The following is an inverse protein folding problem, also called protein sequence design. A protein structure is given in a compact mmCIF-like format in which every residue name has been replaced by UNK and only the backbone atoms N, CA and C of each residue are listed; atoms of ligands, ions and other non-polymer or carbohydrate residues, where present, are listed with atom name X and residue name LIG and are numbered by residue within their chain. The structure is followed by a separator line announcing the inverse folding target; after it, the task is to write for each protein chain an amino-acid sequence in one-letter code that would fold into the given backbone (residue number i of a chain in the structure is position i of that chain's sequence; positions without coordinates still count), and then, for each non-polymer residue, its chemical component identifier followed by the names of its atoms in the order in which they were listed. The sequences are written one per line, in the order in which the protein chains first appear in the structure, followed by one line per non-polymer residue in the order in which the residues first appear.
data_IF_515857065258
#
_entry.id   IF_515857065258
#
_cell.length_a   1.000
_cell.length_b   1.000
_cell.length_c   1.000
_cell.angle_alpha   90.00
_cell.angle_beta   90.00
_cell.angle_gamma   90.00
#
_symmetry.space_group_name_H-M   'P 1'
#
loop_
_entity.id
_entity.type
_entity.pdbx_description
1 polymer ?
#
# COMPACT_ATOMS: atom_id res chain seq x y z
N UNK A 1 -3.31 25.05 6.86
CA UNK A 1 -4.63 25.16 7.67
C UNK A 1 -5.60 24.74 6.12
N UNK A 2 -6.34 23.63 6.65
CA UNK A 2 -6.78 22.83 5.06
C UNK A 2 -8.11 23.46 5.04
N UNK A 3 -8.41 24.01 3.59
CA UNK A 3 -9.52 24.73 3.50
C UNK A 3 -10.81 24.22 2.79
N UNK A 4 -10.10 22.45 2.46
CA UNK A 4 -11.01 22.00 1.85
C UNK A 4 -12.35 21.46 2.44
N UNK A 5 -12.91 21.19 3.29
CA UNK A 5 -13.82 20.60 4.01
C UNK A 5 -15.08 22.11 4.42
N UNK A 6 -14.85 23.50 4.56
CA UNK A 6 -15.81 25.05 5.20
C UNK A 6 -17.06 25.00 4.15
N UNK A 7 -16.43 24.86 2.52
CA UNK A 7 -17.14 25.64 1.96
C UNK A 7 -18.43 24.15 1.16
N UNK A 8 -18.30 22.90 1.74
CA UNK A 8 -18.99 21.99 0.63
C UNK A 8 -20.42 22.14 1.61
N UNK A 9 -21.71 21.61 0.79
CA UNK A 9 -22.96 21.49 1.33
C UNK A 9 -23.56 20.41 1.76
N UNK A 10 -24.04 19.95 2.63
CA UNK A 10 -24.47 19.04 3.12
C UNK A 10 -24.88 17.73 1.66
N UNK A 11 -24.09 16.44 1.97
CA UNK A 11 -24.81 15.46 0.84
C UNK A 11 -23.76 15.32 0.11
N UNK A 12 -22.41 16.41 0.02
CA UNK A 12 -21.22 16.38 -0.94
C UNK A 12 -20.03 14.95 -0.47
N UNK A 13 -20.23 14.77 0.39
CA UNK A 13 -19.17 14.11 0.62
C UNK A 13 -18.00 15.00 1.03
N UNK A 14 -16.76 13.71 2.06
CA UNK A 14 -15.49 14.68 1.89
C UNK A 14 -14.45 13.47 2.64
N UNK A 15 -12.90 13.43 2.30
CA UNK A 15 -12.13 12.93 2.47
C UNK A 15 -11.03 13.42 2.34
N UNK A 16 -10.38 14.37 3.89
CA UNK A 16 -9.20 15.38 3.31
C UNK A 16 -8.66 15.07 4.48
N UNK A 17 -8.78 14.13 5.80
CA UNK A 17 -8.22 13.98 6.89
C UNK A 17 -6.79 12.79 6.57
N UNK A 18 -5.93 13.46 7.39
CA UNK A 18 -5.32 11.47 7.87
C UNK A 18 -6.00 10.61 8.70
N UNK A 19 -6.82 10.70 9.04
CA UNK A 19 -7.55 9.90 10.36
C UNK A 19 -8.09 8.86 9.30
N UNK A 20 -7.99 7.75 10.15
CA UNK A 20 -8.31 6.27 9.78
C UNK A 20 -9.95 6.00 9.36
N UNK A 21 -10.37 6.91 9.30
CA UNK A 21 -11.92 7.21 8.76
C UNK A 21 -11.91 7.25 7.41
N UNK A 22 -10.51 8.26 6.65
CA UNK A 22 -10.21 8.78 5.44
C UNK A 22 -8.97 7.94 4.57
N UNK A 23 -8.04 7.17 5.53
CA UNK A 23 -7.31 6.64 5.11
C UNK A 23 -7.69 4.98 4.59
N UNK A 24 -8.40 4.42 5.68
CA UNK A 24 -8.69 2.92 5.65
C UNK A 24 -9.38 2.71 4.47
N UNK A 25 -8.24 2.31 3.32
CA UNK A 25 -9.19 1.54 1.96
C UNK A 25 -9.27 0.20 2.12
N UNK A 26 -9.51 -0.66 1.07
CA UNK A 26 -9.99 -1.80 0.72
C UNK A 26 -8.64 -2.36 -0.60
N UNK A 27 -7.93 -3.38 0.01
CA UNK A 27 -7.04 -4.02 -1.45
C UNK A 27 -7.30 -4.80 -1.45
N UNK A 28 -7.71 -5.86 -2.30
CA UNK A 28 -8.19 -7.19 -3.03
C UNK A 28 -6.87 -7.51 -4.07
N UNK A 29 -5.78 -8.65 -4.10
CA UNK A 29 -4.73 -8.95 -4.87
C UNK A 29 -5.12 -10.20 -5.27
N UNK A 30 -5.28 -10.40 -6.17
CA UNK A 30 -5.12 -11.86 -7.45
C UNK A 30 -4.47 -12.40 -7.80
N UNK A 31 -3.56 -13.43 -7.93
CA UNK A 31 -2.33 -13.84 -8.69
C UNK A 31 -1.86 -15.23 -8.20
N UNK A 32 -1.10 -15.69 -8.98
CA UNK A 32 0.04 -17.34 -8.68
C UNK A 32 0.88 -16.57 -7.72
N UNK A 33 1.22 -15.65 -7.41
CA UNK A 33 2.09 -15.13 -6.63
C UNK A 33 1.43 -14.45 -4.97
N UNK A 34 0.26 -14.45 -4.77
CA UNK A 34 -0.65 -14.03 -3.95
C UNK A 34 -0.73 -15.27 -3.02
N UNK A 35 -1.41 -15.69 -1.43
CA UNK A 35 -1.83 -16.25 -0.66
C UNK A 35 -3.56 -16.33 -1.35
N UNK A 36 -4.17 -17.42 -1.31
CA UNK A 36 -5.39 -17.84 -1.67
C UNK A 36 -6.46 -18.05 -0.71
N UNK A 37 -7.59 -17.01 -0.63
CA UNK A 37 -8.28 -16.78 0.21
C UNK A 37 -7.87 -16.26 1.82
N UNK A 38 -6.88 -15.85 1.85
CA UNK A 38 -6.06 -14.61 3.15
C UNK A 38 -6.87 -13.52 3.21
N UNK A 39 -7.01 -13.44 4.44
CA UNK A 39 -7.25 -12.24 4.70
C UNK A 39 -5.75 -11.38 5.78
N UNK A 40 -5.61 -10.27 5.66
CA UNK A 40 -4.09 -9.88 5.54
C UNK A 40 -4.33 -8.19 6.35
N UNK A 41 -4.15 -8.06 7.38
CA UNK A 41 -4.39 -7.13 8.94
C UNK A 41 -2.99 -6.14 8.43
N UNK A 42 -1.71 -6.40 8.08
CA UNK A 42 -0.90 -5.79 8.44
C UNK A 42 -1.23 -4.37 7.85
N UNK A 43 -0.71 -3.12 8.43
CA UNK A 43 -0.34 -1.69 7.94
C UNK A 43 0.11 -2.07 6.83
N UNK A 44 -0.64 -1.44 5.73
CA UNK A 44 -0.18 -1.20 4.32
C UNK A 44 -0.70 0.40 3.90
N UNK A 45 0.13 0.65 2.93
CA UNK A 45 -0.20 1.88 2.21
C UNK A 45 -0.48 1.65 0.25
N UNK A 46 -1.19 2.64 -0.08
CA UNK A 46 -0.61 3.00 -1.55
C UNK A 46 0.50 3.29 -2.25
N UNK A 47 1.59 3.06 -1.40
CA UNK A 47 2.70 3.65 -1.41
C UNK A 47 4.08 2.28 -1.72
N UNK A 48 3.24 1.31 -1.32
CA UNK A 48 3.67 -0.46 -1.10
C UNK A 48 3.10 -1.25 -2.90
N UNK A 49 1.92 -0.71 -3.37
CA UNK A 49 1.44 -0.99 -4.36
C UNK A 49 2.80 -1.37 -5.77
N UNK A 50 3.54 -0.25 -5.70
CA UNK A 50 4.53 -0.35 -6.93
C UNK A 50 5.73 -0.99 -6.74
N UNK A 51 6.23 -1.18 -5.45
CA UNK A 51 7.33 -2.46 -5.18
C UNK A 51 7.14 -3.89 -5.14
N UNK A 52 5.70 -3.99 -5.00
CA UNK A 52 4.80 -4.83 -4.59
C UNK A 52 4.91 -5.70 -6.55
N UNK A 53 4.31 -4.63 -7.02
CA UNK A 53 3.81 -4.93 -8.45
C UNK A 53 5.35 -5.31 -9.34
N UNK A 54 6.45 -4.53 -8.96
CA UNK A 54 7.80 -4.71 -9.69
C UNK A 54 8.75 -5.49 -9.62
N UNK A 55 8.22 -6.05 -7.84
CA UNK A 55 9.23 -7.51 -7.85
C UNK A 55 8.21 -8.64 -8.20
N UNK A 56 6.84 -8.49 -8.34
CA UNK A 56 6.20 -9.49 -9.55
C UNK A 56 6.61 -9.87 -10.78
N UNK A 57 6.75 -8.59 -11.30
CA UNK A 57 7.31 -8.14 -12.86
C UNK A 57 8.79 -8.80 -12.66
N UNK A 58 10.13 -8.66 -11.72
CA UNK A 58 10.94 -9.26 -11.59
C UNK A 58 12.14 -7.94 -12.27
N UNK A 59 11.38 -6.94 -12.28
CA UNK A 59 11.81 -5.56 -12.12
C UNK A 59 12.65 -4.40 -11.30
N UNK A 60 13.57 -4.26 -11.43
CA UNK A 60 14.25 -3.27 -10.73
C UNK A 60 14.43 -2.08 -10.49
N UNK A 61 13.84 -1.58 -9.50
CA UNK A 61 13.21 -0.03 -9.86
C UNK A 61 14.66 0.63 -9.95
N UNK A 62 14.67 2.14 -10.96
CA UNK A 62 15.76 3.17 -10.99
C UNK A 62 16.02 3.17 -9.94
N UNK A 63 15.45 3.53 -8.80
CA UNK A 63 15.86 4.35 -7.76
C UNK A 63 15.10 3.46 -6.51
N UNK A 64 15.34 3.89 -5.16
CA UNK A 64 14.42 3.70 -3.98
C UNK A 64 13.43 3.92 -3.78
N UNK A 65 12.26 3.28 -3.59
CA UNK A 65 10.63 3.58 -3.47
C UNK A 65 10.56 3.59 -1.81
N UNK A 66 9.43 4.41 -1.62
CA UNK A 66 8.98 4.88 -0.38
C UNK A 66 8.59 3.66 0.52
N UNK A 67 7.38 2.78 -0.46
CA UNK A 67 7.07 1.74 0.31
C UNK A 67 7.86 0.57 0.00
N UNK A 68 7.40 -0.47 0.86
CA UNK A 68 7.50 -2.17 1.01
C UNK A 68 7.19 -2.52 0.09
N UNK A 69 7.49 -4.27 0.19
CA UNK A 69 7.00 -4.82 -0.69
C UNK A 69 5.78 -5.62 0.17
N UNK A 70 4.79 -6.01 -0.22
CA UNK A 70 4.05 -6.65 1.23
C UNK A 70 4.05 -8.25 1.11
N UNK A 71 5.26 -8.70 1.22
CA UNK A 71 5.99 -10.23 1.50
C UNK A 71 4.74 -10.90 1.87
N UNK A 72 4.39 -10.44 3.09
CA UNK A 72 3.34 -11.37 4.15
C UNK A 72 1.98 -11.53 3.22
N UNK A 73 1.74 -11.15 1.92
CA UNK A 73 0.79 -11.67 1.35
C UNK A 73 0.89 -12.80 0.19
N UNK A 74 2.41 -13.16 -0.09
CA UNK A 74 2.36 -13.37 -1.74
C UNK A 74 3.17 -14.64 -0.80
N UNK A 75 3.12 -16.02 -1.63
CA UNK A 75 3.43 -17.18 -1.37
C UNK A 75 4.97 -17.79 -1.34
N UNK A 76 5.72 -16.67 -2.10
CA UNK A 76 7.10 -16.73 -2.15
C UNK A 76 7.98 -15.75 -1.49
N UNK A 77 8.69 -15.92 -0.83
CA UNK A 77 9.48 -15.76 -0.05
C UNK A 77 11.17 -15.60 -0.57
N UNK A 78 11.38 -14.92 -1.84
CA UNK A 78 12.98 -14.79 -2.26
C UNK A 78 13.38 -13.90 -0.56
N UNK A 79 14.81 -15.15 0.29
CA UNK A 79 15.32 -13.98 1.02
C UNK A 79 16.24 -12.99 0.13
N UNK A 80 15.89 -11.82 -0.38
CA UNK A 80 16.60 -11.02 -0.81
C UNK A 80 16.41 -9.85 0.74
N UNK A 81 17.30 -9.66 0.82
CA UNK A 81 17.42 -8.46 1.84
C UNK A 81 17.03 -7.23 2.30
N UNK A 82 16.13 -7.29 2.48
CA UNK A 82 15.30 -5.73 2.49
C UNK A 82 16.40 -4.67 3.78
N UNK A 83 17.17 -4.09 2.61
CA UNK A 83 18.29 -2.89 3.05
C UNK A 83 17.38 -2.27 3.39
N UNK A 84 16.70 -1.96 4.52
CA UNK A 84 15.77 -1.19 5.18
C UNK A 84 16.78 -0.20 5.96
N UNK A 85 17.25 0.90 5.26
CA UNK A 85 18.43 1.78 6.03
C UNK A 85 17.20 2.92 6.90
N UNK A 86 17.59 2.63 7.91
CA UNK A 86 16.47 3.37 9.45
C UNK A 86 17.54 5.05 9.74
N UNK A 87 17.01 5.96 9.25
CA UNK A 87 17.98 7.52 9.72
C UNK A 87 17.20 7.46 11.05
#
# INVERSE_FOLDING_TARGET
MIDADWNRRAGEGTHATLSRFDMHNTLIASGPDFHRGQSDDFPSGNVDLAPTILRILGITPPRQLDGRILSEAMVTIDNSPSKAQTE
#
